data_IF_410731722436
#
_entry.id   IF_410731722436
#
_cell.length_a   1.000
_cell.length_b   1.000
_cell.length_c   1.000
_cell.angle_alpha   90.00
_cell.angle_beta   90.00
_cell.angle_gamma   90.00
#
_symmetry.space_group_name_H-M   'P 1'
#
loop_
_entity.id
_entity.type
_entity.pdbx_description
1 polymer ?
#
# COMPACT_ATOMS: atom_id res chain seq x y z
N UNK A 1 -12.76 -44.19 -9.70
CA UNK A 1 -12.52 -42.97 -9.62
C UNK A 1 -12.85 -41.89 -8.44
N UNK A 2 -12.25 -41.71 -7.41
CA UNK A 2 -12.26 -40.84 -7.03
C UNK A 2 -10.66 -40.29 -6.26
N UNK A 3 -10.39 -38.96 -6.77
CA UNK A 3 -9.33 -38.40 -5.88
C UNK A 3 -9.59 -36.89 -6.46
N UNK A 4 -10.27 -36.30 -5.07
CA UNK A 4 -10.36 -35.17 -4.77
C UNK A 4 -11.10 -34.76 -3.49
N UNK A 5 -10.53 -34.11 -2.59
CA UNK A 5 -10.09 -34.06 -1.38
C UNK A 5 -9.11 -34.93 -0.30
N UNK A 6 -7.90 -34.36 -0.58
CA UNK A 6 -6.79 -34.98 0.60
C UNK A 6 -6.41 -33.52 1.43
N UNK A 7 -5.73 -32.62 0.06
CA UNK A 7 -5.16 -31.14 0.53
C UNK A 7 -6.25 -30.38 1.68
N UNK A 8 -7.56 -29.93 1.34
CA UNK A 8 -8.25 -29.48 2.55
C UNK A 8 -8.36 -29.85 3.48
N UNK A 9 -8.49 -31.59 3.49
CA UNK A 9 -9.15 -32.11 5.12
C UNK A 9 -7.67 -31.99 5.72
N UNK A 10 -6.40 -32.72 5.12
CA UNK A 10 -5.08 -32.44 5.74
C UNK A 10 -5.20 -31.10 6.54
N UNK A 11 -5.03 -30.03 5.80
CA UNK A 11 -4.87 -28.50 6.41
C UNK A 11 -6.00 -28.26 7.91
N UNK A 12 -7.39 -28.70 7.31
CA UNK A 12 -7.99 -28.59 8.77
C UNK A 12 -7.20 -29.26 9.93
N UNK A 13 -7.18 -30.38 10.10
CA UNK A 13 -6.14 -31.27 10.76
C UNK A 13 -4.79 -31.14 11.61
N UNK A 14 -4.23 -30.11 10.90
CA UNK A 14 -2.59 -29.43 11.28
C UNK A 14 -3.11 -28.35 12.32
N UNK A 15 -4.03 -27.51 11.93
CA UNK A 15 -3.86 -26.38 11.79
C UNK A 15 -5.70 -25.73 13.36
N UNK A 16 -6.03 -26.75 13.69
CA UNK A 16 -7.34 -26.85 14.56
C UNK A 16 -7.93 -24.89 15.08
N UNK A 17 -9.23 -25.18 15.57
CA UNK A 17 -9.99 -24.44 14.89
C UNK A 17 -9.69 -23.00 16.19
N UNK A 18 -9.16 -22.41 17.00
CA UNK A 18 -8.92 -21.68 17.77
C UNK A 18 -7.99 -20.27 18.01
N UNK A 19 -7.08 -20.23 17.14
CA UNK A 19 -6.08 -19.42 17.29
C UNK A 19 -5.12 -19.06 15.53
N UNK A 20 -6.07 -19.62 14.55
CA UNK A 20 -5.38 -19.22 13.37
C UNK A 20 -5.19 -17.71 12.74
N UNK A 21 -6.07 -17.00 13.53
CA UNK A 21 -5.68 -15.60 12.87
C UNK A 21 -5.10 -14.81 14.00
N UNK A 22 -4.35 -15.67 15.17
CA UNK A 22 -3.36 -14.74 16.18
C UNK A 22 -2.05 -14.20 15.78
N UNK A 23 -1.49 -13.56 16.46
CA UNK A 23 -0.26 -12.60 16.49
C UNK A 23 0.85 -13.85 16.57
N UNK A 24 0.75 -14.71 17.77
CA UNK A 24 1.49 -16.03 17.81
C UNK A 24 1.45 -16.41 16.56
N UNK A 25 0.80 -17.44 15.76
CA UNK A 25 0.45 -17.92 15.22
C UNK A 25 1.46 -17.19 13.69
N UNK A 26 0.72 -15.88 13.55
CA UNK A 26 1.77 -15.46 12.09
C UNK A 26 3.16 -15.33 12.74
N UNK A 27 3.38 -14.93 13.92
CA UNK A 27 5.00 -14.95 14.24
C UNK A 27 5.56 -16.00 14.04
N UNK A 28 5.00 -17.60 14.41
CA UNK A 28 5.60 -18.69 14.05
C UNK A 28 5.80 -18.88 12.43
N UNK A 29 4.93 -18.90 11.71
CA UNK A 29 4.82 -19.04 10.39
C UNK A 29 5.84 -18.41 10.01
N UNK A 30 5.82 -17.29 9.74
CA UNK A 30 6.93 -16.28 9.48
C UNK A 30 8.82 -16.91 9.94
N UNK A 31 8.83 -17.32 11.09
CA UNK A 31 9.87 -17.52 12.07
C UNK A 31 10.33 -18.86 10.76
N UNK A 32 9.25 -19.54 10.54
CA UNK A 32 9.45 -21.20 10.02
C UNK A 32 9.53 -20.80 8.26
N UNK A 33 9.09 -19.84 7.95
CA UNK A 33 9.23 -19.81 6.38
C UNK A 33 10.88 -18.52 6.32
N UNK A 34 11.40 -17.97 7.16
CA UNK A 34 12.53 -17.46 7.34
C UNK A 34 13.45 -18.48 7.88
N UNK A 35 13.61 -19.86 8.42
CA UNK A 35 15.05 -20.43 8.29
C UNK A 35 14.53 -21.70 7.03
N UNK A 36 13.64 -21.76 6.36
CA UNK A 36 13.34 -22.11 5.27
C UNK A 36 14.35 -21.55 3.88
N UNK A 37 15.43 -21.83 3.90
CA UNK A 37 16.65 -20.96 3.03
C UNK A 37 16.54 -21.34 1.16
N UNK A 38 15.85 -22.61 0.78
CA UNK A 38 15.50 -23.08 -0.08
C UNK A 38 14.01 -23.89 -0.15
N UNK A 39 13.61 -23.26 -1.04
CA UNK A 39 12.46 -24.15 -1.39
C UNK A 39 13.02 -25.38 -2.55
N UNK A 40 12.25 -26.57 -2.01
CA UNK A 40 12.93 -27.34 -2.96
C UNK A 40 11.59 -28.57 -2.78
N UNK A 41 12.16 -29.76 -3.88
CA UNK A 41 10.30 -30.80 -3.83
C UNK A 41 10.00 -31.48 -2.40
N UNK A 42 10.92 -31.27 -1.56
CA UNK A 42 10.69 -31.62 -0.24
C UNK A 42 9.77 -30.99 0.58
N UNK A 43 9.59 -29.94 0.69
CA UNK A 43 9.50 -28.78 1.36
C UNK A 43 8.44 -27.87 1.50
N UNK A 44 8.07 -27.95 -0.40
CA UNK A 44 7.12 -27.20 -1.59
C UNK A 44 5.62 -27.25 -0.88
N UNK A 45 5.17 -28.15 -0.34
CA UNK A 45 4.04 -28.62 0.25
C UNK A 45 3.99 -27.41 1.70
N UNK A 46 4.86 -27.54 2.43
CA UNK A 46 4.81 -26.78 3.53
C UNK A 46 4.88 -25.82 3.64
N UNK A 47 5.70 -25.31 2.08
CA UNK A 47 5.66 -23.65 1.93
C UNK A 47 4.74 -23.13 1.47
N UNK A 48 4.21 -23.79 0.74
CA UNK A 48 2.62 -23.46 0.10
C UNK A 48 1.78 -23.29 1.58
N UNK A 49 1.50 -24.23 2.19
CA UNK A 49 0.57 -23.81 3.25
C UNK A 49 0.85 -23.14 4.27
N UNK A 50 2.02 -22.75 4.26
CA UNK A 50 2.33 -21.64 5.61
C UNK A 50 2.52 -20.16 4.66
N UNK A 51 2.88 -20.09 3.10
CA UNK A 51 2.44 -18.85 2.85
C UNK A 51 1.06 -18.42 2.44
N UNK A 52 0.35 -20.20 2.35
CA UNK A 52 -0.89 -19.70 2.17
C UNK A 52 -1.75 -19.02 3.14
N UNK A 53 -1.85 -19.95 4.41
CA UNK A 53 -2.02 -19.63 5.78
C UNK A 53 -1.57 -17.80 5.97
N UNK A 54 -0.62 -17.30 5.97
CA UNK A 54 -0.11 -15.89 5.63
C UNK A 54 -0.95 -15.22 5.48
N UNK A 55 -0.96 -15.69 3.56
CA UNK A 55 -2.43 -14.81 2.70
C UNK A 55 -3.64 -14.55 3.62
N UNK A 56 -3.75 -15.60 4.13
CA UNK A 56 -5.63 -15.91 4.64
C UNK A 56 -5.27 -15.13 6.00
N UNK A 57 -4.41 -14.96 6.86
CA UNK A 57 -4.22 -13.98 7.78
C UNK A 57 -4.40 -13.00 7.04
N UNK A 58 -3.93 -12.27 6.85
CA UNK A 58 -3.94 -10.65 6.28
C UNK A 58 -5.11 -10.61 5.03
N UNK A 59 -5.48 -11.51 4.04
CA UNK A 59 -6.98 -11.12 3.82
C UNK A 59 -8.18 -11.56 4.60
N UNK A 60 -7.76 -12.13 6.12
CA UNK A 60 -8.88 -12.41 6.87
C UNK A 60 -8.61 -10.98 8.03
N UNK A 61 -7.66 -10.68 7.95
CA UNK A 61 -7.68 -9.15 8.22
C UNK A 61 -8.55 -7.72 8.42
N UNK A 62 -10.07 -8.18 8.76
CA UNK A 62 -11.35 -7.80 8.82
C UNK A 62 -11.09 -7.58 10.02
N UNK A 63 -10.66 -8.31 10.94
CA UNK A 63 -11.04 -8.75 12.37
C UNK A 63 -9.91 -8.16 13.54
N UNK A 64 -10.21 -6.87 13.50
CA UNK A 64 -9.65 -6.04 14.51
C UNK A 64 -8.75 -5.87 15.43
N UNK A 65 -7.52 -6.17 15.45
CA UNK A 65 -6.55 -6.41 15.64
C UNK A 65 -4.92 -5.65 15.47
N UNK A 66 -4.57 -3.89 15.78
CA UNK A 66 -3.93 -3.42 15.28
C UNK A 66 -2.35 -4.24 15.71
N UNK A 67 -2.17 -5.16 16.27
CA UNK A 67 -0.88 -5.84 16.97
C UNK A 67 -1.12 -7.09 15.78
N UNK A 68 -1.49 -7.60 14.74
CA UNK A 68 -1.56 -8.34 13.98
C UNK A 68 -0.76 -7.45 12.64
N UNK A 69 -0.80 -6.16 12.01
CA UNK A 69 -0.99 -5.23 11.13
C UNK A 69 0.81 -4.42 11.61
N UNK A 70 1.02 -4.11 12.55
CA UNK A 70 2.13 -4.19 13.16
C UNK A 70 2.87 -5.05 12.86
N UNK A 71 2.85 -6.73 13.17
CA UNK A 71 3.74 -7.74 12.69
C UNK A 71 3.84 -8.27 11.40
N UNK A 72 2.40 -7.71 10.78
CA UNK A 72 2.54 -7.76 8.66
C UNK A 72 3.37 -6.48 8.50
N UNK A 73 3.60 -5.31 9.09
CA UNK A 73 4.56 -4.62 8.15
C UNK A 73 5.33 -4.53 8.87
N UNK A 74 6.01 -5.22 9.72
CA UNK A 74 7.76 -5.20 10.33
C UNK A 74 8.19 -5.94 9.92
N UNK A 75 7.60 -7.58 9.44
CA UNK A 75 7.68 -9.15 9.43
C UNK A 75 7.61 -9.45 8.15
N UNK A 76 7.16 -8.92 6.98
CA UNK A 76 6.16 -9.22 5.55
C UNK A 76 7.49 -8.11 4.78
N UNK A 77 8.83 -8.82 4.98
CA UNK A 77 9.61 -8.31 4.15
C UNK A 77 9.71 -9.28 2.53
N UNK A 78 10.89 -7.89 2.14
CA UNK A 78 11.06 -8.57 0.63
C UNK A 78 11.75 -10.08 0.33
N UNK A 79 12.19 -10.55 1.14
CA UNK A 79 12.27 -11.46 1.44
C UNK A 79 11.03 -12.54 1.25
N UNK A 80 10.32 -12.82 2.37
CA UNK A 80 9.28 -13.04 1.83
C UNK A 80 8.21 -13.11 0.97
N UNK A 81 8.39 -12.17 0.63
CA UNK A 81 7.44 -11.41 -1.11
C UNK A 81 8.34 -12.73 -1.80
N UNK A 82 9.48 -12.88 -1.64
CA UNK A 82 10.57 -13.61 -3.17
C UNK A 82 10.33 -14.65 -2.75
N UNK A 83 9.97 -15.41 -1.53
CA UNK A 83 9.68 -17.06 -1.37
C UNK A 83 8.25 -17.25 -2.21
N UNK A 84 7.19 -15.69 -1.79
CA UNK A 84 6.03 -16.59 -2.23
C UNK A 84 6.19 -16.25 -4.34
N UNK A 85 7.00 -15.21 -4.66
CA UNK A 85 6.91 -15.16 -6.23
C UNK A 85 7.70 -16.12 -6.48
N UNK A 86 8.91 -17.07 -6.04
CA UNK A 86 9.82 -17.99 -6.43
C UNK A 86 9.05 -18.94 -6.11
N UNK A 87 8.33 -19.44 -5.15
CA UNK A 87 7.39 -21.04 -4.99
C UNK A 87 6.70 -20.98 -6.31
N UNK A 88 6.66 -20.21 -7.67
CA UNK A 88 6.25 -20.68 -8.69
C UNK A 88 7.49 -21.66 -9.55
N UNK A 89 6.81 -22.70 -9.65
CA UNK A 89 7.01 -24.25 -10.32
C UNK A 89 5.96 -24.48 -11.55
N UNK A 90 4.84 -24.66 -10.61
CA UNK A 90 3.34 -24.84 -11.86
C UNK A 90 2.34 -24.27 -11.44
N UNK A 91 1.99 -23.54 -12.49
CA UNK A 91 0.51 -23.41 -12.70
C UNK A 91 0.05 -22.49 -11.97
N UNK A 92 -0.59 -22.43 -10.79
CA UNK A 92 -1.60 -21.67 -9.86
C UNK A 92 -1.11 -20.84 -8.70
N UNK A 93 0.47 -20.82 -8.86
CA UNK A 93 0.98 -19.82 -7.81
C UNK A 93 1.21 -18.56 -8.23
N UNK A 94 0.76 -17.88 -9.31
CA UNK A 94 0.43 -16.33 -9.66
C UNK A 94 -0.38 -15.79 -8.78
N UNK A 95 -1.57 -16.45 -8.06
CA UNK A 95 -2.67 -16.54 -7.50
C UNK A 95 -2.22 -15.52 -6.06
N UNK A 96 -1.21 -16.32 -5.08
CA UNK A 96 -0.33 -15.97 -3.87
C UNK A 96 0.00 -14.79 -3.85
N UNK A 97 0.94 -14.02 -4.81
CA UNK A 97 1.68 -12.45 -4.59
C UNK A 97 0.34 -11.94 -5.08
N UNK A 98 -0.53 -11.90 -5.32
CA UNK A 98 -1.88 -11.10 -6.31
C UNK A 98 -2.91 -11.12 -5.08
N UNK A 99 -2.97 -12.08 -4.52
CA UNK A 99 -3.83 -13.02 -3.49
C UNK A 99 -3.55 -11.93 -2.32
N UNK A 100 -2.32 -11.88 -2.15
CA UNK A 100 -2.12 -10.79 -0.97
C UNK A 100 -1.70 -9.14 -1.04
N UNK A 101 -1.63 -8.70 -2.04
CA UNK A 101 -2.13 -7.30 -2.90
C UNK A 101 -3.42 -7.31 -2.61
N UNK A 102 -4.39 -8.12 -3.18
CA UNK A 102 -5.99 -7.60 -3.40
C UNK A 102 -6.21 -7.25 -2.07
N UNK A 103 -5.57 -8.63 -0.90
CA UNK A 103 -5.96 -8.44 0.22
C UNK A 103 -5.42 -6.97 1.24
N UNK A 104 -4.26 -6.49 0.66
CA UNK A 104 -3.92 -5.51 1.11
C UNK A 104 -4.75 -4.51 0.74
N UNK A 105 -4.95 -3.89 -0.28
CA UNK A 105 -5.53 -3.42 -0.98
C UNK A 105 -7.01 -2.71 -0.23
N UNK A 106 -7.65 -3.76 0.14
CA UNK A 106 -8.86 -3.41 1.06
C UNK A 106 -8.52 -2.59 2.38
N UNK A 107 -7.42 -2.59 2.68
CA UNK A 107 -7.58 -1.43 3.74
C UNK A 107 -6.59 -0.66 3.58
N UNK A 108 -6.37 -0.17 2.65
CA UNK A 108 -5.93 0.98 2.08
C UNK A 108 -6.10 2.65 2.50
N UNK A 109 -7.73 2.01 2.97
CA UNK A 109 -8.30 3.34 2.75
C UNK A 109 -8.67 3.77 4.21
N UNK A 110 -8.41 2.56 5.17
CA UNK A 110 -8.21 2.49 6.75
C UNK A 110 -7.16 3.74 7.05
N UNK A 111 -7.69 5.33 7.95
CA UNK A 111 -6.91 6.06 8.50
C UNK A 111 -6.14 5.47 9.60
N UNK A 112 -5.72 4.25 9.83
CA UNK A 112 -4.87 4.07 10.84
C UNK A 112 -3.40 4.06 10.08
N UNK A 113 -2.25 4.86 10.48
CA UNK A 113 -1.31 4.91 10.01
C UNK A 113 -0.42 3.63 9.97
N UNK A 114 -0.62 2.58 10.78
CA UNK A 114 0.20 1.82 11.25
C UNK A 114 -0.37 0.58 10.16
N UNK A 115 -1.53 0.10 9.61
CA UNK A 115 -2.67 -0.11 8.15
C UNK A 115 -2.13 0.07 7.05
N UNK A 116 -1.67 1.82 6.72
CA UNK A 116 -1.47 2.10 5.78
C UNK A 116 0.25 1.41 5.72
N UNK A 117 0.87 1.87 6.93
CA UNK A 117 2.55 1.26 6.39
C UNK A 117 2.41 0.17 6.29
N UNK A 118 1.44 -1.05 6.92
CA UNK A 118 1.56 -2.42 6.68
C UNK A 118 1.31 -2.41 4.86
N UNK A 119 0.45 -1.83 4.47
CA UNK A 119 -0.20 -1.54 3.14
C UNK A 119 1.09 -1.24 2.20
N UNK A 120 1.52 -0.21 2.45
CA UNK A 120 2.56 0.41 1.57
C UNK A 120 3.55 -0.53 1.44
N UNK A 121 3.97 -1.15 2.28
CA UNK A 121 5.82 -1.98 2.14
C UNK A 121 5.33 -3.12 1.68
N UNK A 122 4.18 -3.60 1.69
CA UNK A 122 3.60 -5.49 1.21
C UNK A 122 3.58 -4.52 -0.61
N UNK A 123 2.65 -3.65 -0.62
CA UNK A 123 3.03 -2.84 -2.07
C UNK A 123 4.25 -2.93 -2.66
N UNK A 124 5.26 -1.71 -2.05
CA UNK A 124 6.36 -1.77 -2.79
C UNK A 124 7.31 -2.69 -2.48
N UNK A 125 6.94 -4.01 -1.57
CA UNK A 125 8.33 -4.78 -1.56
C UNK A 125 7.64 -5.95 -2.76
N UNK A 126 6.62 -5.99 -3.19
CA UNK A 126 5.67 -6.90 -4.14
C UNK A 126 6.34 -6.41 -5.66
N UNK A 127 6.17 -4.93 -5.94
CA UNK A 127 7.13 -4.63 -6.99
C UNK A 127 7.94 -4.32 -7.04
N UNK A 128 9.12 -4.79 -6.25
CA UNK A 128 10.77 -4.43 -6.21
C UNK A 128 11.01 -6.47 -6.47
N UNK A 129 9.87 -7.04 -6.03
CA UNK A 129 10.36 -8.74 -6.43
C UNK A 129 9.89 -9.69 -6.82
N UNK A 130 9.02 -8.65 -8.02
CA UNK A 130 7.74 -9.61 -8.63
C UNK A 130 8.13 -9.53 -10.53
N UNK A 131 7.69 -10.97 -10.28
CA UNK A 131 8.30 -11.37 -12.39
C UNK A 131 7.15 -10.75 -13.23
N UNK A 132 7.53 -10.51 -14.61
CA UNK A 132 7.06 -9.82 -15.29
C UNK A 132 5.47 -9.73 -15.14
N UNK A 133 4.82 -11.87 -15.17
CA UNK A 133 3.57 -11.86 -14.90
C UNK A 133 3.05 -11.20 -14.11
N UNK A 134 3.68 -10.96 -12.85
CA UNK A 134 2.86 -10.85 -11.21
C UNK A 134 2.36 -9.40 -12.23
N UNK A 135 3.54 -8.92 -12.78
CA UNK A 135 3.51 -7.39 -12.61
C UNK A 135 2.49 -7.08 -13.69
N UNK A 136 2.72 -7.67 -14.81
CA UNK A 136 1.41 -7.53 -15.94
C UNK A 136 0.28 -7.61 -15.57
N UNK A 137 -0.26 -8.27 -14.56
CA UNK A 137 -1.57 -8.72 -13.69
C UNK A 137 -1.76 -7.54 -12.69
N UNK A 138 -0.52 -7.34 -11.83
CA UNK A 138 -0.73 -5.80 -11.00
C UNK A 138 -1.18 -4.65 -11.67
N UNK A 139 -0.42 -4.34 -12.87
CA UNK A 139 -0.83 -3.40 -13.85
C UNK A 139 -1.79 -2.91 -14.71
N UNK A 140 -2.80 -4.25 -14.36
CA UNK A 140 -4.24 -4.70 -15.21
C UNK A 140 -5.31 -3.72 -14.29
N UNK A 141 -5.62 -2.93 -14.76
CA UNK A 141 -7.72 -2.74 -14.29
C UNK A 141 -8.40 -4.32 -13.34
N UNK A 142 -8.88 -4.37 -12.48
CA UNK A 142 -8.82 -2.66 -11.81
C UNK A 142 -8.21 -2.69 -10.63
N UNK A 143 -6.75 -3.73 -10.88
CA UNK A 143 -5.42 -3.72 -9.52
C UNK A 143 -4.83 -2.45 -9.99
N UNK A 144 -5.17 -1.83 -11.02
CA UNK A 144 -3.90 -0.74 -11.08
C UNK A 144 -4.62 0.74 -11.00
N UNK A 145 -5.88 0.82 -10.69
CA UNK A 145 -6.78 1.61 -10.22
C UNK A 145 -6.21 2.24 -8.65
N UNK A 146 -6.06 1.38 -7.99
CA UNK A 146 -5.07 1.84 -6.66
C UNK A 146 -4.39 3.11 -6.76
N UNK A 147 -3.24 3.51 -7.76
CA UNK A 147 -2.85 4.68 -8.32
C UNK A 147 -3.73 5.38 -8.22
N UNK A 148 -4.10 5.28 -9.36
CA UNK A 148 -4.90 6.31 -9.94
C UNK A 148 -6.17 6.76 -8.37
N UNK A 149 -6.56 5.94 -7.84
CA UNK A 149 -7.04 6.11 -6.98
C UNK A 149 -6.72 6.97 -5.72
N UNK A 150 -5.11 6.77 -5.56
CA UNK A 150 -4.45 7.17 -4.49
C UNK A 150 -4.21 8.92 -5.05
N UNK A 151 -3.71 9.46 -6.17
CA UNK A 151 -3.32 10.38 -6.61
C UNK A 151 -4.73 11.53 -6.44
N UNK A 152 -6.11 10.78 -6.73
CA UNK A 152 -7.34 11.57 -6.88
C UNK A 152 -7.66 11.53 -5.36
N UNK A 153 -7.43 10.70 -4.38
CA UNK A 153 -7.30 10.96 -3.09
C UNK A 153 -6.56 12.05 -2.62
N UNK A 154 -5.97 11.88 -3.04
CA UNK A 154 -4.42 13.40 -2.84
C UNK A 154 -5.12 14.75 -3.14
N UNK A 155 -5.22 14.97 -3.98
CA UNK A 155 -5.64 16.62 -4.91
C UNK A 155 -7.16 16.59 -4.18
N UNK A 156 -7.69 15.75 -3.27
CA UNK A 156 -9.55 15.90 -2.70
C UNK A 156 -8.79 16.46 -1.32
N UNK A 157 -7.72 15.30 -0.77
CA UNK A 157 -6.79 16.07 0.17
C UNK A 157 -6.75 17.79 0.23
N UNK A 158 -5.96 18.09 -0.95
CA UNK A 158 -5.53 19.00 -1.01
C UNK A 158 -6.62 20.50 -1.54
N UNK A 159 -7.79 19.64 -1.94
CA UNK A 159 -8.78 20.73 -1.95
C UNK A 159 -9.25 21.06 -0.42
N UNK A 160 -9.26 20.24 0.50
CA UNK A 160 -10.22 20.24 1.48
C UNK A 160 -8.88 21.35 2.77
N UNK A 161 -7.42 21.14 2.54
CA UNK A 161 -6.76 21.91 2.90
C UNK A 161 -6.78 23.21 2.68
N UNK A 162 -7.02 23.72 1.25
CA UNK A 162 -7.31 25.05 0.50
C UNK A 162 -8.73 25.84 1.51
N UNK A 163 -9.80 24.61 1.61
CA UNK A 163 -11.27 25.31 2.29
C UNK A 163 -10.48 26.05 3.73
N UNK A 164 -9.71 24.97 4.71
CA UNK A 164 -9.24 25.21 5.94
C UNK A 164 -8.38 26.73 5.90
N UNK A 165 -7.56 26.50 5.06
CA UNK A 165 -6.21 27.78 4.93
C UNK A 165 -7.75 29.40 5.01
N UNK A 166 -8.78 28.84 3.93
CA UNK A 166 -9.39 30.12 3.56
C UNK A 166 -10.31 30.52 4.61
N UNK A 167 -11.06 29.55 5.41
CA UNK A 167 -11.40 29.73 7.18
C UNK A 167 -10.73 30.41 7.71
N UNK A 168 -9.47 30.12 7.97
CA UNK A 168 -8.33 30.60 8.60
C UNK A 168 -7.70 31.88 8.62
N UNK A 169 -7.74 32.66 7.55
CA UNK A 169 -7.77 33.69 6.87
C UNK A 169 -8.63 34.50 7.02
N UNK A 170 -9.79 34.74 7.36
CA UNK A 170 -10.96 35.07 8.00
C UNK A 170 -10.70 34.88 9.21
N UNK A 171 -10.86 33.72 10.11
CA UNK A 171 -10.83 33.95 11.34
C UNK A 171 -9.36 33.16 11.83
N UNK A 172 -8.40 33.80 12.28
CA UNK A 172 -7.58 33.19 12.88
C UNK A 172 -7.73 32.31 14.56
N UNK A 173 -7.45 30.64 14.40
CA UNK A 173 -7.83 30.45 15.82
C UNK A 173 -6.54 29.19 15.87
N UNK A 174 -6.20 29.04 17.26
CA UNK A 174 -5.01 28.54 17.50
C UNK A 174 -5.55 27.02 17.06
N UNK A 175 -6.54 26.29 16.88
CA UNK A 175 -6.69 24.98 17.20
C UNK A 175 -6.95 24.79 15.27
N UNK A 176 -7.46 25.78 14.67
CA UNK A 176 -7.51 25.71 12.89
C UNK A 176 -5.81 25.58 12.62
N UNK A 177 -5.14 26.09 13.36
CA UNK A 177 -3.76 26.27 12.30
C UNK A 177 -3.31 24.40 12.99
N UNK A 178 -3.68 23.83 14.52
CA UNK A 178 -3.69 22.59 14.38
C UNK A 178 -3.86 21.75 13.56
N UNK A 179 -5.24 22.21 13.05
CA UNK A 179 -5.98 21.25 12.33
C UNK A 179 -5.32 21.28 10.98
N UNK A 180 -4.63 22.42 10.38
CA UNK A 180 -4.54 22.99 9.03
C UNK A 180 -3.04 21.94 8.98
N UNK A 181 -2.25 21.89 10.03
CA UNK A 181 -0.80 21.40 10.24
C UNK A 181 -1.03 20.13 10.15
N UNK A 182 -2.08 19.32 10.82
CA UNK A 182 -2.29 17.70 10.72
C UNK A 182 -2.74 17.33 9.22
N UNK A 183 -3.72 18.38 8.42
CA UNK A 183 -3.94 17.75 7.69
C UNK A 183 -2.64 17.52 6.18
N UNK A 184 -2.28 18.87 6.52
CA UNK A 184 -0.76 19.23 5.70
C UNK A 184 0.36 17.86 5.81
N UNK A 185 0.20 17.45 7.05
CA UNK A 185 1.28 16.18 7.24
C UNK A 185 0.63 14.88 6.77
N UNK A 186 -0.42 14.33 6.80
CA UNK A 186 -1.09 13.51 5.83
C UNK A 186 -0.80 13.55 4.38
N UNK A 187 -0.87 14.97 3.82
CA UNK A 187 -0.36 15.27 2.12
C UNK A 187 1.15 14.91 1.98
N UNK A 188 2.00 15.17 2.45
CA UNK A 188 3.41 15.31 2.97
C UNK A 188 3.36 13.61 2.70
N UNK A 189 2.90 13.04 3.72
CA UNK A 189 2.85 11.31 3.89
C UNK A 189 2.59 10.96 2.81
N UNK A 190 1.70 11.01 2.03
CA UNK A 190 0.99 10.36 0.48
C UNK A 190 2.45 11.03 -0.32
N UNK A 191 2.61 12.13 -0.49
CA UNK A 191 3.69 12.77 -0.90
C UNK A 191 4.98 11.87 -1.35
N UNK A 192 5.74 11.55 -0.43
CA UNK A 192 6.78 10.30 0.14
C UNK A 192 6.18 9.02 -0.59
N UNK A 193 5.18 8.50 -0.21
CA UNK A 193 4.39 7.46 -0.55
C UNK A 193 4.93 7.03 -2.24
N UNK A 194 4.08 8.04 -2.65
CA UNK A 194 4.22 8.55 -4.34
C UNK A 194 5.53 8.66 -5.08
N UNK A 195 6.39 9.40 -4.01
CA UNK A 195 7.67 9.40 -4.59
C UNK A 195 8.39 7.63 -4.45
N UNK A 196 8.10 6.84 -3.31
CA UNK A 196 8.16 5.90 -3.18
C UNK A 196 7.96 4.74 -4.32
N UNK A 197 6.90 4.73 -4.82
CA UNK A 197 6.28 4.41 -5.99
C UNK A 197 7.84 4.88 -7.08
N UNK A 198 7.25 5.83 -7.56
CA UNK A 198 8.00 5.99 -8.83
C UNK A 198 9.71 5.56 -8.55
N UNK A 199 10.12 5.68 -7.04
CA UNK A 199 11.46 4.76 -7.53
C UNK A 199 11.44 3.84 -7.08
N UNK A 200 10.59 2.67 -7.46
CA UNK A 200 10.73 1.20 -7.40
C UNK A 200 11.16 0.93 -8.96
N UNK A 201 11.11 1.70 -9.98
CA UNK A 201 12.04 1.96 -11.06
C UNK A 201 10.92 0.70 -12.05
N UNK A 202 9.79 0.63 -11.50
CA UNK A 202 9.31 0.18 -12.38
C UNK A 202 8.56 0.97 -13.58
N UNK A 203 8.57 0.81 -15.35
CA UNK A 203 8.35 1.64 -15.93
C UNK A 203 6.81 2.08 -16.24
N UNK A 204 5.74 0.85 -16.20
CA UNK A 204 4.07 0.81 -16.60
C UNK A 204 3.85 1.62 -14.79
N UNK A 205 4.10 1.35 -13.89
CA UNK A 205 4.03 2.00 -12.42
C UNK A 205 4.16 3.50 -12.58
N UNK A 206 5.57 4.01 -13.01
CA UNK A 206 5.84 5.27 -12.57
C UNK A 206 4.96 6.02 -13.89
N UNK A 207 4.98 5.32 -15.14
CA UNK A 207 3.70 6.06 -16.25
C UNK A 207 2.60 6.45 -15.23
N UNK A 208 2.07 5.42 -15.05
CA UNK A 208 0.36 5.24 -14.43
C UNK A 208 0.43 6.79 -13.61
N UNK A 209 1.47 6.54 -12.51
CA UNK A 209 1.23 7.53 -11.59
C UNK A 209 1.88 8.87 -12.28
N UNK A 210 2.54 8.93 -13.04
CA UNK A 210 3.16 10.50 -13.32
C UNK A 210 1.99 10.83 -14.33
N UNK A 211 1.30 10.02 -15.03
CA UNK A 211 0.07 10.61 -15.93
C UNK A 211 -1.20 10.76 -14.64
N UNK A 212 -1.44 10.48 -14.13
CA UNK A 212 -2.43 10.34 -13.12
C UNK A 212 -1.75 11.64 -12.43
N UNK A 213 -0.59 11.86 -11.85
CA UNK A 213 0.00 13.31 -11.18
C UNK A 213 -0.44 14.45 -12.18
N UNK A 214 0.00 14.07 -13.53
CA UNK A 214 -0.35 15.42 -14.44
C UNK A 214 -1.54 15.66 -14.74
N UNK A 215 -2.70 14.88 -14.97
CA UNK A 215 -3.40 14.99 -14.83
C UNK A 215 -4.53 15.66 -13.57
N UNK A 216 -4.18 14.87 -12.45
CA UNK A 216 -5.11 15.32 -11.37
C UNK A 216 -4.56 16.24 -10.38
N UNK A 217 -3.54 16.79 -10.51
CA UNK A 217 -3.02 18.25 -9.89
C UNK A 217 -2.39 19.17 -10.84
N UNK A 218 -1.63 18.82 -11.60
CA UNK A 218 -0.97 19.33 -12.82
C UNK A 218 -1.78 20.40 -13.75
N UNK A 219 -2.25 19.91 -14.74
CA UNK A 219 -3.37 20.26 -15.42
C UNK A 219 -4.00 21.30 -14.71
N UNK A 220 -5.01 20.93 -13.36
CA UNK A 220 -5.36 21.59 -12.94
C UNK A 220 -4.79 22.72 -12.48
N UNK A 221 -4.01 22.88 -12.03
CA UNK A 221 -3.18 24.10 -11.27
C UNK A 221 -2.94 24.72 -12.22
N UNK A 222 -2.49 24.32 -13.61
CA UNK A 222 -1.77 25.04 -15.04
C UNK A 222 -3.49 25.60 -15.29
N UNK A 223 -4.51 25.18 -15.11
CA UNK A 223 -5.71 25.57 -15.57
C UNK A 223 -6.52 26.93 -14.87
N UNK A 224 -6.06 26.64 -13.41
CA UNK A 224 -6.19 27.73 -12.75
C UNK A 224 -5.28 29.13 -12.95
N UNK A 225 -4.10 28.66 -12.83
CA UNK A 225 -2.98 29.95 -13.26
C UNK A 225 -2.97 30.64 -15.03
N UNK A 226 -3.60 29.41 -15.90
CA UNK A 226 -4.19 30.24 -17.20
C UNK A 226 -5.05 31.43 -17.07
N UNK A 227 -6.47 30.75 -16.14
CA UNK A 227 -7.52 32.05 -15.81
C UNK A 227 -7.68 33.06 -15.13
N UNK A 228 -6.19 32.90 -13.99
CA UNK A 228 -5.59 33.98 -13.37
C UNK A 228 -5.08 35.52 -13.93
N UNK A 229 -5.75 36.22 -15.02
CA UNK A 229 -5.35 37.42 -15.50
C UNK A 229 -5.86 38.73 -14.32
N UNK A 230 -6.60 38.16 -13.12
CA UNK A 230 -7.10 38.50 -12.33
C UNK A 230 -6.78 38.49 -10.86
N UNK A 231 -6.20 39.98 -9.94
CA UNK A 231 -5.62 39.71 -8.47
C UNK A 231 -6.64 38.60 -7.77
N UNK A 232 -6.38 37.38 -7.54
CA UNK A 232 -6.71 37.01 -6.26
C UNK A 232 -5.78 36.26 -5.61
N UNK A 233 -5.51 36.33 -4.61
CA UNK A 233 -4.34 36.00 -3.52
C UNK A 233 -4.72 34.16 -3.13
N UNK A 234 -5.63 33.88 -3.48
CA UNK A 234 -5.91 32.28 -3.78
C UNK A 234 -5.18 31.38 -4.43
N UNK A 235 -4.26 32.16 -5.34
CA UNK A 235 -3.12 31.49 -6.10
C UNK A 235 -1.93 31.32 -5.68
N UNK A 236 -1.43 32.53 -4.46
CA UNK A 236 -0.74 32.07 -3.44
C UNK A 236 -0.30 30.54 -2.44
N UNK A 237 -0.87 29.83 -1.97
CA UNK A 237 -1.26 28.64 -1.62
C UNK A 237 -0.25 27.42 -2.32
N UNK A 238 0.06 27.22 -3.42
CA UNK A 238 0.84 26.76 -3.97
C UNK A 238 2.44 26.98 -3.74
N UNK A 239 2.37 28.54 -3.19
CA UNK A 239 3.98 28.69 -2.97
C UNK A 239 4.19 28.48 -1.14
N UNK A 240 3.02 28.66 -0.21
CA UNK A 240 2.89 28.31 1.03
C UNK A 240 3.70 26.59 1.10
N UNK A 241 2.11 26.24 0.47
CA UNK A 241 2.84 24.33 0.41
C UNK A 241 4.30 23.76 -0.17
N UNK A 242 4.47 24.46 -1.65
CA UNK A 242 5.97 24.37 -1.89
C UNK A 242 7.15 24.69 -1.38
N UNK A 243 6.56 25.89 -0.50
CA UNK A 243 7.83 26.37 0.49
C UNK A 243 8.09 25.77 1.67
N UNK A 244 6.55 24.85 2.51
CA UNK A 244 6.49 24.27 3.35
C UNK A 244 7.47 22.79 3.05
N UNK A 245 6.57 22.02 2.30
CA UNK A 245 7.42 20.78 1.01
C UNK A 245 8.66 21.18 0.85
N UNK A 246 9.43 22.19 0.21
CA UNK A 246 10.99 22.33 0.38
C UNK A 246 11.95 22.63 1.54
N UNK A 247 11.03 23.33 2.48
CA UNK A 247 11.61 23.35 3.87
C UNK A 247 11.46 21.98 4.22
N UNK A 248 10.58 20.90 4.15
CA UNK A 248 10.73 19.72 4.69
C UNK A 248 11.72 18.55 4.26
N UNK A 249 11.77 18.93 2.77
CA UNK A 249 12.68 18.07 1.80
C UNK A 249 14.05 18.50 2.26
N UNK A 250 14.50 19.85 2.23
CA UNK A 250 15.88 20.21 2.36
C UNK A 250 16.17 19.69 3.96
N UNK A 251 15.62 18.93 4.39
CA UNK A 251 16.14 18.76 6.03
C UNK A 251 16.76 17.42 5.97
N UNK A 252 16.19 16.28 5.29
CA UNK A 252 16.75 14.93 5.22
C UNK A 252 17.59 14.84 4.14
#
# INVERSE_FOLDING_TARGET
MKTGCTATALWFSLWGSDDRFSVPHFRYLISELQETKIVDNHNWDLVVDIVQSIVEIVSCGDSQDPQLFEAVSSKVNIGIISILVKVHGVRYCSFLPVTLYSAALKFSQRSERMIQAAVRAITLNLYKVSDDLVLQFLSTPPVSDYFSNLVWRLKEQCSHLDGHVHALKERFTDHGWKELLLEADKIVDEIYYLKDIISVGESCLSEAVALSLVNFLIFPILGRLLKTQQSDVSCLLPNFFCSYIYSYFSQG
#
